data_IF_884219977338
#
_entry.id   IF_884219977338
#
_cell.length_a   1.000
_cell.length_b   1.000
_cell.length_c   1.000
_cell.angle_alpha   90.00
_cell.angle_beta   90.00
_cell.angle_gamma   90.00
#
_symmetry.space_group_name_H-M   'P 1'
#
loop_
_entity.id
_entity.type
_entity.pdbx_description
1 polymer ?
#
# COMPACT_ATOMS: atom_id res chain seq x y z
N UNK A 1 18.86 -4.00 12.81
CA UNK A 1 20.21 -4.28 11.51
C UNK A 1 20.15 -5.65 11.30
N UNK A 2 19.91 -6.80 12.27
CA UNK A 2 19.87 -8.55 12.10
C UNK A 2 19.13 -9.13 11.09
N UNK A 3 17.26 -8.24 11.38
CA UNK A 3 16.30 -9.11 10.90
C UNK A 3 16.11 -8.54 9.52
N UNK A 4 16.52 -7.01 9.01
CA UNK A 4 16.65 -6.61 8.22
C UNK A 4 17.47 -7.32 6.97
N UNK A 5 18.72 -8.09 7.58
CA UNK A 5 19.53 -8.67 6.36
C UNK A 5 19.38 -10.05 6.26
N UNK A 6 18.53 -10.48 6.85
CA UNK A 6 17.80 -11.99 6.71
C UNK A 6 16.59 -12.19 5.88
N UNK A 7 16.03 -10.55 6.00
CA UNK A 7 14.60 -10.24 4.87
C UNK A 7 15.48 -10.26 3.46
N UNK A 8 16.21 -9.25 3.64
CA UNK A 8 17.11 -8.92 2.01
C UNK A 8 17.52 -10.49 1.56
N UNK A 9 18.44 -11.18 2.01
CA UNK A 9 18.65 -12.41 1.57
C UNK A 9 17.55 -13.13 1.08
N UNK A 10 16.34 -13.32 2.13
CA UNK A 10 15.17 -14.11 1.39
C UNK A 10 14.90 -13.67 0.30
N UNK A 11 14.70 -12.24 0.19
CA UNK A 11 14.20 -12.00 -1.03
C UNK A 11 14.96 -11.83 -2.44
N UNK A 12 16.47 -11.92 -1.95
CA UNK A 12 17.21 -12.44 -3.10
C UNK A 12 17.05 -13.49 -3.72
N UNK A 13 16.66 -14.49 -2.75
CA UNK A 13 16.59 -16.07 -3.03
C UNK A 13 15.39 -16.37 -3.81
N UNK A 14 14.45 -15.18 -3.31
CA UNK A 14 13.07 -16.08 -3.89
C UNK A 14 12.85 -15.32 -4.75
N UNK A 15 13.68 -14.32 -5.62
CA UNK A 15 13.62 -13.69 -6.72
C UNK A 15 14.22 -14.44 -7.70
N UNK A 16 15.25 -15.04 -7.31
CA UNK A 16 16.42 -15.79 -8.43
C UNK A 16 16.00 -16.97 -8.14
N UNK A 17 15.03 -17.55 -7.47
CA UNK A 17 15.22 -19.19 -7.37
C UNK A 17 16.47 -20.25 -6.96
N UNK A 18 17.78 -19.96 -7.60
CA UNK A 18 18.79 -20.38 -7.01
C UNK A 18 19.54 -19.23 -7.20
N UNK A 19 20.98 -19.25 -6.24
CA UNK A 19 22.01 -17.93 -6.82
C UNK A 19 23.31 -18.68 -5.87
N UNK A 20 24.32 -18.16 -5.73
CA UNK A 20 25.76 -18.47 -5.51
C UNK A 20 25.71 -17.92 -4.08
N UNK A 21 26.74 -18.20 -3.36
CA UNK A 21 27.12 -17.68 -1.93
C UNK A 21 27.91 -16.28 -2.28
N UNK A 22 28.82 -16.14 -3.11
CA UNK A 22 29.10 -15.07 -3.59
C UNK A 22 28.31 -14.12 -4.31
N UNK A 23 26.93 -14.52 -5.53
CA UNK A 23 26.16 -13.15 -5.50
C UNK A 23 25.46 -12.85 -4.49
N UNK A 24 24.81 -13.77 -3.58
CA UNK A 24 24.49 -13.43 -2.57
C UNK A 24 24.70 -12.31 -1.57
N UNK A 25 26.12 -12.46 -1.21
CA UNK A 25 26.83 -11.90 -0.10
C UNK A 25 27.14 -10.26 -0.79
N UNK A 26 27.33 -10.43 -1.70
CA UNK A 26 27.56 -9.09 -3.16
C UNK A 26 26.40 -8.18 -3.12
N UNK A 27 24.76 -9.25 -3.51
CA UNK A 27 23.91 -8.50 -3.63
C UNK A 27 23.15 -8.21 -2.14
N UNK A 28 23.18 -8.90 -1.08
CA UNK A 28 22.95 -8.52 0.33
C UNK A 28 23.67 -7.63 0.90
N UNK A 29 24.96 -6.93 0.30
CA UNK A 29 25.42 -6.54 0.98
C UNK A 29 26.06 -6.80 2.51
N UNK A 30 26.07 -8.31 2.55
CA UNK A 30 26.69 -9.01 3.90
C UNK A 30 27.94 -10.46 3.85
N UNK A 31 29.20 -10.00 4.87
CA UNK A 31 30.02 -10.49 4.68
C UNK A 31 29.44 -12.29 4.29
N UNK A 32 30.39 -13.11 3.50
CA UNK A 32 29.67 -14.98 3.43
C UNK A 32 29.58 -14.74 5.50
N UNK A 33 30.44 -14.76 6.43
CA UNK A 33 30.49 -15.21 7.66
C UNK A 33 29.67 -14.98 7.96
N UNK A 34 28.45 -13.74 7.84
CA UNK A 34 27.35 -13.56 8.22
C UNK A 34 26.31 -14.19 7.65
N UNK A 35 26.44 -14.68 6.03
CA UNK A 35 25.21 -15.02 5.74
C UNK A 35 25.03 -16.16 6.17
N UNK A 36 25.93 -17.28 6.48
CA UNK A 36 26.28 -18.38 7.07
C UNK A 36 24.87 -18.48 8.43
N UNK A 37 24.94 -17.68 8.98
CA UNK A 37 24.00 -17.26 9.95
C UNK A 37 22.54 -17.34 10.00
N UNK A 38 22.15 -16.20 8.95
CA UNK A 38 20.72 -16.10 8.14
C UNK A 38 20.38 -17.73 7.40
N UNK A 39 21.58 -17.88 6.69
CA UNK A 39 20.88 -19.07 5.83
C UNK A 39 20.54 -20.55 6.54
N UNK A 40 20.99 -20.51 7.57
CA UNK A 40 20.67 -21.62 8.91
C UNK A 40 19.26 -21.17 9.53
N UNK A 41 19.08 -20.08 9.60
CA UNK A 41 17.82 -19.96 10.15
C UNK A 41 17.09 -19.89 8.87
N UNK A 42 16.90 -19.76 7.70
CA UNK A 42 16.06 -20.07 6.50
C UNK A 42 15.94 -21.19 6.47
N UNK A 43 16.70 -22.23 6.75
CA UNK A 43 17.37 -23.47 5.85
C UNK A 43 16.46 -24.32 7.33
N UNK A 44 16.38 -23.95 8.35
CA UNK A 44 15.77 -24.39 10.01
C UNK A 44 14.21 -24.23 9.55
N UNK A 45 13.67 -23.34 9.10
CA UNK A 45 12.13 -22.95 8.23
C UNK A 45 11.86 -23.43 6.97
N UNK A 46 12.70 -24.48 6.12
CA UNK A 46 12.59 -25.01 5.30
C UNK A 46 12.38 -24.02 4.72
N UNK A 47 12.75 -22.83 3.90
CA UNK A 47 12.79 -21.36 3.29
C UNK A 47 14.12 -21.88 1.80
N UNK A 48 15.04 -21.89 2.22
CA UNK A 48 16.37 -22.29 1.74
C UNK A 48 16.86 -23.57 1.80
N UNK A 49 17.43 -24.17 0.64
CA UNK A 49 18.60 -25.27 0.91
C UNK A 49 20.25 -25.03 0.44
N UNK A 50 21.11 -25.31 0.61
CA UNK A 50 22.17 -25.27 0.18
C UNK A 50 22.34 -26.53 -0.50
N UNK A 51 23.12 -26.58 -1.35
CA UNK A 51 22.87 -27.20 -2.63
C UNK A 51 24.13 -26.70 -3.43
N UNK A 52 25.22 -27.48 -2.78
CA UNK A 52 27.16 -27.49 -3.31
C UNK A 52 27.58 -25.97 -2.84
N UNK A 53 27.63 -25.05 -3.44
CA UNK A 53 28.00 -23.66 -3.75
C UNK A 53 27.00 -22.47 -4.06
N UNK A 54 25.68 -23.16 -4.47
CA UNK A 54 24.65 -22.15 -4.05
C UNK A 54 23.63 -22.67 -3.06
N UNK A 55 22.63 -21.65 -3.50
CA UNK A 55 22.00 -21.56 -2.00
C UNK A 55 20.17 -21.18 -3.38
N UNK A 56 19.46 -22.74 -3.12
CA UNK A 56 18.23 -23.12 -3.81
C UNK A 56 17.19 -22.58 -2.66
N UNK A 57 15.96 -21.34 -3.62
CA UNK A 57 14.47 -21.00 -2.46
C UNK A 57 13.55 -22.27 -2.94
N UNK A 58 13.23 -23.00 -1.25
CA UNK A 58 12.21 -23.44 -1.50
C UNK A 58 10.67 -22.95 -1.48
N UNK A 59 9.92 -23.50 -2.64
CA UNK A 59 8.28 -22.70 -2.54
C UNK A 59 7.90 -23.58 -1.00
N UNK A 60 7.27 -22.93 -0.28
CA UNK A 60 6.43 -23.20 0.60
C UNK A 60 5.02 -23.23 -0.16
N UNK A 61 4.38 -24.69 -0.14
CA UNK A 61 3.19 -24.82 -0.26
C UNK A 61 2.30 -23.75 0.61
N UNK A 62 1.35 -23.31 -0.19
CA UNK A 62 0.26 -22.49 0.59
C UNK A 62 -0.64 -23.48 1.88
N UNK A 63 -0.19 -23.18 2.86
CA UNK A 63 -1.35 -23.91 3.86
C UNK A 63 -2.81 -22.87 3.65
N UNK A 64 -3.69 -23.70 3.74
CA UNK A 64 -4.71 -23.37 3.63
C UNK A 64 -5.38 -22.78 4.95
N UNK A 65 -5.58 -22.02 5.31
CA UNK A 65 -5.96 -21.12 6.67
C UNK A 65 -7.18 -21.24 6.53
N UNK A 66 -7.96 -21.56 7.47
CA UNK A 66 -9.04 -21.31 7.97
C UNK A 66 -9.48 -19.88 9.05
N UNK A 67 -10.40 -18.75 8.29
CA UNK A 67 -10.36 -17.53 8.85
C UNK A 67 -12.41 -17.93 9.02
N UNK A 68 -12.58 -16.96 10.65
CA UNK A 68 -13.82 -16.72 10.70
C UNK A 68 -14.52 -15.74 9.72
N UNK A 69 -16.03 -15.95 9.13
CA UNK A 69 -16.35 -15.72 8.14
C UNK A 69 -18.03 -15.86 8.44
N UNK A 70 -18.96 -14.49 8.55
CA UNK A 70 -20.48 -14.59 8.70
C UNK A 70 -20.83 -15.05 10.13
N UNK A 71 -19.60 -15.23 10.98
CA UNK A 71 -20.15 -16.67 12.00
C UNK A 71 -20.10 -17.81 11.67
N UNK A 72 -19.36 -18.07 10.54
CA UNK A 72 -18.76 -19.44 9.99
C UNK A 72 -17.25 -19.81 10.00
N UNK A 73 -16.70 -20.14 8.89
CA UNK A 73 -15.57 -20.37 8.36
C UNK A 73 -15.25 -20.44 6.98
N UNK A 74 -14.04 -19.59 6.36
CA UNK A 74 -13.71 -19.68 5.05
C UNK A 74 -12.30 -20.22 4.67
N UNK A 75 -11.92 -21.17 3.99
CA UNK A 75 -10.76 -21.47 3.71
C UNK A 75 -10.31 -20.74 2.89
N UNK A 76 -8.92 -19.51 3.02
CA UNK A 76 -8.30 -18.87 2.56
C UNK A 76 -6.64 -19.90 2.19
N UNK A 77 -6.22 -19.06 0.77
CA UNK A 77 -4.92 -19.37 0.85
C UNK A 77 -3.96 -18.23 0.79
N UNK A 78 -3.10 -18.15 0.86
CA UNK A 78 -2.18 -16.95 1.11
C UNK A 78 -0.53 -16.96 -0.06
N UNK A 79 -0.83 -16.01 -0.83
CA UNK A 79 0.40 -15.94 -1.69
C UNK A 79 1.01 -14.53 -1.87
N UNK A 80 2.26 -14.34 -0.53
CA UNK A 80 2.82 -13.27 -0.65
C UNK A 80 3.67 -13.23 -2.09
N UNK A 81 4.03 -12.31 -2.52
CA UNK A 81 4.79 -11.58 -3.93
C UNK A 81 5.34 -10.39 -3.33
N UNK A 82 6.77 -10.96 -3.38
CA UNK A 82 8.05 -9.92 -2.91
C UNK A 82 8.92 -8.97 -3.74
N UNK A 83 9.07 -8.00 -3.85
CA UNK A 83 9.61 -7.44 -5.04
C UNK A 83 11.03 -7.00 -4.32
N UNK A 84 12.37 -6.84 -4.73
CA UNK A 84 13.98 -6.13 -4.13
C UNK A 84 13.75 -5.13 -3.41
N UNK A 85 12.41 -4.06 -3.98
CA UNK A 85 12.03 -2.88 -3.33
C UNK A 85 11.87 -2.69 -2.10
N UNK A 86 11.53 -3.99 -1.57
CA UNK A 86 11.02 -3.96 -0.08
C UNK A 86 9.14 -3.84 0.04
N UNK A 87 8.61 -3.53 -1.53
CA UNK A 87 7.29 -3.09 -1.27
C UNK A 87 6.39 -4.65 -1.92
N UNK A 88 5.24 -4.99 -1.78
CA UNK A 88 4.54 -6.24 -2.43
C UNK A 88 3.40 -6.14 -2.06
N UNK A 89 2.68 -7.23 -2.61
CA UNK A 89 1.27 -7.38 -2.42
C UNK A 89 1.23 -8.67 -1.71
N UNK A 90 0.22 -9.23 -0.61
CA UNK A 90 -0.35 -10.21 -0.41
C UNK A 90 -1.78 -10.80 -0.99
N UNK A 91 -1.55 -11.36 -2.16
CA UNK A 91 -2.74 -11.72 -2.42
C UNK A 91 -3.45 -13.12 -1.90
N UNK A 92 -4.60 -12.84 -1.16
CA UNK A 92 -5.46 -14.02 -0.16
C UNK A 92 -6.63 -14.52 -1.56
N UNK A 93 -6.31 -15.91 -1.95
CA UNK A 93 -6.96 -16.32 -2.63
C UNK A 93 -8.42 -17.31 -1.26
N UNK A 94 -9.85 -17.60 -2.12
CA UNK A 94 -10.63 -18.47 -1.85
C UNK A 94 -10.89 -19.10 -2.78
N UNK A 95 -10.77 -20.18 -2.89
CA UNK A 95 -10.62 -21.46 -3.62
C UNK A 95 -9.66 -20.85 -5.10
N UNK A 96 -9.34 -20.62 -6.21
CA UNK A 96 -8.87 -20.20 -7.00
C UNK A 96 -9.50 -18.63 -7.75
N UNK A 97 -9.91 -18.36 -6.88
CA UNK A 97 -10.57 -16.48 -7.30
C UNK A 97 -9.80 -15.90 -5.79
N UNK A 98 -9.20 -14.57 -6.55
CA UNK A 98 -9.00 -13.97 -5.22
C UNK A 98 -9.52 -13.05 -4.70
N UNK A 99 -9.79 -13.44 -2.94
CA UNK A 99 -10.39 -13.02 -2.06
C UNK A 99 -10.18 -11.44 -2.10
N UNK A 100 -9.04 -11.20 -1.26
CA UNK A 100 -8.18 -9.91 -1.07
C UNK A 100 -7.20 -9.76 -1.71
N UNK A 101 -6.41 -8.67 -1.92
CA UNK A 101 -4.80 -8.23 -2.62
C UNK A 101 -4.58 -6.82 -1.28
N UNK A 102 -3.54 -7.19 -0.30
CA UNK A 102 -2.73 -6.52 0.34
C UNK A 102 -1.19 -5.81 0.38
N UNK A 103 -1.79 -4.62 -0.30
CA UNK A 103 -0.17 -4.29 0.07
C UNK A 103 0.44 -4.16 0.96
N UNK A 104 2.04 -3.98 0.92
CA UNK A 104 2.52 -3.85 1.79
C UNK A 104 3.57 -3.14 1.76
N UNK A 105 4.71 -2.65 2.64
CA UNK A 105 5.77 -2.14 2.36
C UNK A 105 6.81 -2.96 4.00
N UNK A 106 8.30 -3.29 3.48
CA UNK A 106 9.28 -3.39 4.53
C UNK A 106 9.93 -2.47 4.48
N UNK A 107 9.94 -1.88 5.49
CA UNK A 107 10.94 -0.70 6.29
C UNK A 107 11.84 -1.25 7.56
N UNK A 108 13.77 -0.73 8.07
CA UNK A 108 13.59 -0.80 8.78
C UNK A 108 13.38 -2.63 9.69
N UNK A 109 13.56 -3.36 9.36
CA UNK A 109 13.20 -4.97 9.54
C UNK A 109 12.06 -5.28 10.16
N UNK A 110 10.61 -4.55 9.50
CA UNK A 110 9.73 -4.16 10.06
C UNK A 110 8.87 -4.58 8.68
N UNK A 111 7.62 -5.15 8.59
CA UNK A 111 6.93 -5.40 7.58
C UNK A 111 5.50 -4.75 8.05
N UNK A 112 5.04 -3.55 7.50
CA UNK A 112 3.37 -2.91 7.18
C UNK A 112 2.74 -3.37 6.26
N UNK A 113 2.12 -3.91 6.90
CA UNK A 113 0.62 -4.93 5.76
C UNK A 113 -0.27 -4.22 6.08
N UNK A 114 -1.63 -3.54 4.96
CA UNK A 114 -2.42 -3.04 4.50
C UNK A 114 -3.51 -3.97 4.04
N UNK A 115 -4.48 -4.16 5.61
CA UNK A 115 -5.39 -4.87 5.68
C UNK A 115 -6.52 -4.20 5.06
N UNK A 116 -6.82 -2.78 4.85
CA UNK A 116 -8.17 -2.20 4.47
C UNK A 116 -8.99 -3.11 3.10
N UNK A 117 -8.21 -4.04 2.67
CA UNK A 117 -8.49 -4.67 1.28
C UNK A 117 -9.36 -5.85 1.95
N UNK A 118 -8.82 -6.68 2.89
CA UNK A 118 -9.11 -7.55 3.73
C UNK A 118 -10.84 -7.19 4.53
N UNK A 119 -10.47 -5.45 4.98
CA UNK A 119 -11.94 -5.61 6.00
C UNK A 119 -12.63 -4.95 5.00
N UNK A 120 -12.60 -4.35 3.93
CA UNK A 120 -13.70 -3.70 2.72
C UNK A 120 -14.31 -4.99 2.04
N UNK A 121 -13.86 -6.13 2.34
CA UNK A 121 -14.45 -7.73 1.32
C UNK A 121 -15.21 -7.85 2.86
N UNK A 122 -14.99 -7.88 4.13
CA UNK A 122 -15.87 -7.81 5.09
C UNK A 122 -16.99 -6.96 5.22
N UNK A 123 -16.90 -5.91 4.56
CA UNK A 123 -18.06 -4.54 4.91
C UNK A 123 -18.87 -5.13 3.49
N UNK A 124 -18.38 -5.17 2.36
CA UNK A 124 -18.84 -5.85 1.06
C UNK A 124 -20.10 -6.76 1.76
N UNK A 125 -19.56 -7.56 1.85
CA UNK A 125 -20.19 -8.79 2.33
C UNK A 125 -21.57 -8.84 3.14
N UNK A 126 -21.29 -7.95 4.82
CA UNK A 126 -22.21 -7.70 5.59
C UNK A 126 -22.91 -6.16 4.96
N UNK A 127 -22.77 -5.91 4.29
CA UNK A 127 -24.13 -5.36 3.72
C UNK A 127 -24.92 -5.89 2.34
N UNK A 128 -24.38 -6.61 1.79
CA UNK A 128 -24.55 -7.62 1.52
C UNK A 128 -25.97 -8.14 2.02
N UNK A 129 -25.38 -8.62 3.24
CA UNK A 129 -26.41 -9.36 4.10
C UNK A 129 -27.42 -8.37 4.83
N UNK A 130 -26.90 -7.28 4.44
CA UNK A 130 -28.21 -6.31 5.40
C UNK A 130 -27.59 -5.77 7.04
N UNK A 131 -26.56 -6.21 6.83
CA UNK A 131 -25.54 -5.85 8.57
C UNK A 131 -24.81 -4.90 8.13
N UNK A 132 -24.64 -3.80 9.55
CA UNK A 132 -24.00 -2.74 9.52
C UNK A 132 -23.01 -3.35 9.68
N UNK A 133 -21.90 -2.50 8.94
CA UNK A 133 -20.29 -2.62 9.73
C UNK A 133 -19.49 -1.35 9.68
N UNK A 134 -18.59 -1.86 10.63
CA UNK A 134 -17.79 -0.28 10.64
C UNK A 134 -16.18 -0.52 10.90
N UNK A 135 -15.64 -0.10 9.86
CA UNK A 135 -13.96 -0.07 9.96
C UNK A 135 -13.34 0.00 11.07
N UNK A 136 -13.53 1.28 11.67
CA UNK A 136 -13.44 1.96 12.74
C UNK A 136 -13.20 0.64 14.04
N UNK A 137 -14.72 -0.16 13.99
CA UNK A 137 -14.83 -1.02 15.13
C UNK A 137 -14.35 -2.37 15.13
N UNK A 138 -14.51 -2.85 13.23
CA UNK A 138 -13.17 -3.74 13.49
C UNK A 138 -11.43 -3.61 13.67
N UNK A 139 -10.94 -2.64 13.25
CA UNK A 139 -9.65 -2.14 13.78
C UNK A 139 -9.80 -2.07 15.28
N UNK A 140 -10.30 -1.76 15.93
CA UNK A 140 -10.35 -1.59 17.03
C UNK A 140 -10.36 -2.86 17.89
N UNK A 141 -11.28 -3.67 17.56
CA UNK A 141 -11.19 -5.69 17.68
C UNK A 141 -9.74 -6.08 17.76
N UNK A 142 -9.32 -5.62 16.49
CA UNK A 142 -7.90 -5.66 16.01
C UNK A 142 -6.85 -5.74 16.78
N UNK A 143 -7.17 -4.06 17.37
CA UNK A 143 -5.92 -3.67 17.95
C UNK A 143 -5.86 -4.41 19.51
N UNK A 144 -7.24 -4.74 20.37
CA UNK A 144 -7.61 -5.20 21.50
C UNK A 144 -7.45 -6.71 21.52
N UNK A 145 -7.25 -7.34 20.49
CA UNK A 145 -6.88 -8.86 20.45
C UNK A 145 -5.37 -8.75 20.74
N UNK A 146 -4.79 -7.93 19.81
CA UNK A 146 -3.48 -7.81 19.19
C UNK A 146 -2.75 -7.84 20.83
N UNK A 147 -3.38 -6.59 21.57
CA UNK A 147 -2.10 -6.34 22.82
C UNK A 147 -2.90 -7.28 23.79
N UNK A 148 -3.62 -8.12 23.46
CA UNK A 148 -4.29 -9.63 24.87
C UNK A 148 -5.32 -9.32 25.09
N UNK A 149 -6.07 -8.24 25.19
CA UNK A 149 -6.85 -7.33 25.98
C UNK A 149 -8.61 -7.91 25.46
N UNK A 150 -8.43 -8.89 24.54
CA UNK A 150 -9.93 -9.62 24.13
C UNK A 150 -10.82 -8.90 23.28
N UNK A 151 -11.88 -9.42 22.68
CA UNK A 151 -12.94 -8.47 21.88
C UNK A 151 -13.48 -7.44 22.54
N UNK A 152 -13.87 -6.46 21.11
CA UNK A 152 -14.27 -5.11 22.09
C UNK A 152 -16.48 -5.75 22.26
N UNK A 153 -16.38 -5.05 23.54
CA UNK A 153 -17.72 -5.79 23.73
C UNK A 153 -19.34 -4.82 22.70
N UNK A 154 -18.69 -3.91 21.89
CA UNK A 154 -19.32 -2.65 20.88
C UNK A 154 -19.28 -3.69 19.27
N UNK A 155 -18.60 -4.21 18.99
CA UNK A 155 -18.80 -5.19 17.72
C UNK A 155 -19.20 -6.21 16.91
N UNK A 156 -19.91 -5.81 16.22
CA UNK A 156 -20.91 -6.84 15.54
C UNK A 156 -20.42 -8.35 15.35
N UNK A 157 -20.82 -9.23 14.25
CA UNK A 157 -19.88 -10.53 14.48
C UNK A 157 -19.40 -10.59 12.95
N UNK A 158 -19.38 -9.09 12.70
CA UNK A 158 -18.58 -9.07 10.95
C UNK A 158 -17.85 -8.14 11.21
N UNK A 159 -17.41 -7.19 12.28
CA UNK A 159 -16.24 -6.88 12.73
C UNK A 159 -14.79 -7.60 13.48
N UNK A 160 -15.90 -8.44 14.15
CA UNK A 160 -14.65 -9.34 14.91
C UNK A 160 -14.47 -10.20 14.33
N UNK A 161 -15.08 -11.57 13.32
CA UNK A 161 -14.71 -12.14 12.01
C UNK A 161 -13.73 -11.47 11.25
N UNK A 162 -14.13 -10.42 10.78
CA UNK A 162 -12.81 -9.38 9.87
C UNK A 162 -11.44 -9.06 10.94
N UNK A 163 -11.47 -8.85 11.74
CA UNK A 163 -10.46 -8.81 12.97
C UNK A 163 -9.57 -9.87 12.89
N UNK A 164 -10.46 -10.91 13.51
CA UNK A 164 -9.66 -12.38 13.67
C UNK A 164 -9.36 -12.88 12.52
N UNK A 165 -9.91 -12.82 11.00
CA UNK A 165 -9.35 -13.17 10.03
C UNK A 165 -7.85 -12.27 9.64
N UNK A 166 -8.10 -11.19 9.88
CA UNK A 166 -6.36 -10.19 9.71
C UNK A 166 -5.38 -10.67 10.30
N UNK A 167 -6.16 -11.10 11.95
CA UNK A 167 -4.90 -12.13 13.12
C UNK A 167 -4.10 -13.26 12.20
N UNK A 168 -5.45 -13.72 11.30
CA UNK A 168 -4.77 -15.39 11.07
C UNK A 168 -3.59 -15.05 10.03
N UNK A 169 -4.39 -14.20 9.03
CA UNK A 169 -3.61 -14.08 7.82
C UNK A 169 -2.08 -13.26 7.85
N UNK A 170 -2.08 -12.44 9.14
CA UNK A 170 -0.59 -11.66 9.87
C UNK A 170 0.22 -12.98 10.24
N UNK A 171 -0.64 -14.07 11.03
CA UNK A 171 0.49 -15.31 11.33
C UNK A 171 0.55 -15.89 10.62
N UNK A 172 0.06 -16.21 9.61
CA UNK A 172 0.34 -16.76 7.90
C UNK A 172 1.21 -16.25 7.14
N UNK A 173 1.26 -14.86 7.34
CA UNK A 173 2.30 -13.99 6.71
C UNK A 173 3.42 -14.05 7.43
N UNK A 174 4.16 -13.91 8.62
CA UNK A 174 4.63 -14.10 9.39
C UNK A 174 5.21 -15.52 9.51
N UNK A 175 4.31 -16.28 9.23
CA UNK A 175 4.91 -18.04 9.39
C UNK A 175 5.51 -18.01 7.79
N UNK A 176 5.47 -17.96 7.13
CA UNK A 176 5.97 -18.09 5.56
C UNK A 176 6.52 -17.24 4.99
N UNK A 177 6.95 -15.72 5.47
CA UNK A 177 8.20 -15.15 5.41
C UNK A 177 9.41 -15.42 6.40
N UNK A 178 8.83 -16.47 7.51
CA UNK A 178 9.60 -15.97 8.53
C UNK A 178 10.22 -15.41 9.74
N UNK A 179 9.23 -14.05 9.28
CA UNK A 179 9.72 -12.78 10.23
C UNK A 179 9.81 -13.23 11.57
N UNK A 180 10.45 -12.84 12.59
CA UNK A 180 10.25 -12.60 13.82
C UNK A 180 10.07 -11.91 14.62
N UNK A 181 9.44 -11.01 13.84
CA UNK A 181 8.89 -9.55 13.99
C UNK A 181 7.78 -8.58 13.03
N UNK A 182 6.92 -9.15 12.84
CA UNK A 182 5.52 -8.37 11.88
C UNK A 182 4.97 -6.94 13.34
N UNK A 183 5.15 -5.95 12.51
CA UNK A 183 4.43 -4.72 13.10
C UNK A 183 3.24 -4.96 12.18
N UNK A 184 2.26 -5.38 12.53
CA UNK A 184 0.89 -4.91 11.57
C UNK A 184 0.47 -3.41 12.24
N UNK A 185 0.18 -2.90 11.61
CA UNK A 185 -0.71 -1.97 11.56
C UNK A 185 -1.87 -1.86 10.30
N UNK A 186 -3.31 -1.85 10.60
CA UNK A 186 -3.80 -1.47 9.90
C UNK A 186 -3.76 -0.28 9.40
N UNK A 187 -3.16 -0.19 8.35
CA UNK A 187 -2.58 1.48 7.57
C UNK A 187 -3.66 1.35 6.42
N UNK A 188 -4.86 1.85 6.88
CA UNK A 188 -5.89 1.86 5.37
C UNK A 188 -5.61 3.38 4.19
N UNK A 189 -4.84 3.84 4.74
CA UNK A 189 -4.93 5.16 4.48
C UNK A 189 -3.15 5.25 3.63
N UNK A 190 -2.00 4.34 3.54
CA UNK A 190 -0.99 5.22 3.56
C UNK A 190 0.18 4.28 2.80
N UNK A 191 -0.19 2.93 2.44
CA UNK A 191 0.40 1.95 2.01
C UNK A 191 -0.09 1.85 0.20
N UNK A 192 0.55 2.53 -1.16
CA UNK A 192 0.18 2.34 -1.91
C UNK A 192 0.48 1.06 -2.96
N UNK A 193 -0.55 0.51 -3.40
CA UNK A 193 -0.66 -1.02 -4.03
C UNK A 193 0.04 -0.67 -5.73
N UNK A 194 0.25 -1.70 -5.61
CA UNK A 194 1.41 -1.70 -7.34
C UNK A 194 0.03 -2.13 -8.24
N UNK A 195 -0.51 -1.28 -9.24
CA UNK A 195 -1.15 -1.40 -10.32
C UNK A 195 -0.37 -2.87 -11.19
N UNK A 196 -1.41 -3.73 -11.33
CA UNK A 196 -0.57 -4.86 -12.39
C UNK A 196 -0.73 -4.44 -13.76
N UNK A 197 -0.08 -5.49 -14.44
CA UNK A 197 0.64 -4.87 -15.68
C UNK A 197 -0.73 -5.13 -16.44
N UNK A 198 -1.53 -6.01 -16.31
CA UNK A 198 -2.30 -6.04 -17.05
C UNK A 198 -3.37 -5.26 -16.78
N UNK A 199 -3.73 -4.60 -15.90
CA UNK A 199 -4.14 -3.24 -15.22
C UNK A 199 -3.45 -2.07 -15.93
N UNK A 200 -2.32 -2.05 -16.28
CA UNK A 200 -1.34 -1.08 -16.42
C UNK A 200 -1.53 -0.75 -18.13
N UNK A 201 -1.98 -2.17 -18.50
CA UNK A 201 -2.32 -2.34 -19.83
C UNK A 201 -3.78 -1.50 -20.60
N UNK A 202 -4.49 -2.28 -19.70
CA UNK A 202 -5.61 -1.91 -20.01
C UNK A 202 -6.07 -0.08 -19.81
N UNK A 203 -5.59 0.21 -18.60
CA UNK A 203 -5.27 1.95 -18.70
C UNK A 203 -4.50 2.25 -19.95
N UNK A 204 -3.70 1.86 -19.85
CA UNK A 204 -2.66 2.17 -21.03
C UNK A 204 -3.31 2.08 -22.70
N UNK A 205 -4.00 1.21 -23.09
CA UNK A 205 -4.81 1.55 -23.91
C UNK A 205 -5.77 2.38 -24.42
N UNK A 206 -6.64 2.73 -23.48
CA UNK A 206 -7.66 3.63 -23.20
C UNK A 206 -7.24 4.97 -23.33
N UNK A 207 -6.00 5.35 -23.08
CA UNK A 207 -5.62 6.68 -23.19
C UNK A 207 -4.05 6.96 -23.81
N UNK A 208 -3.97 5.81 -24.72
CA UNK A 208 -2.85 5.76 -25.58
C UNK A 208 -1.41 5.87 -25.36
N UNK A 209 -1.01 5.89 -24.16
CA UNK A 209 0.22 6.04 -23.52
C UNK A 209 0.74 4.32 -22.95
N UNK A 210 1.40 4.14 -22.71
CA UNK A 210 2.89 3.08 -22.37
C UNK A 210 3.16 3.08 -20.79
N UNK A 211 2.16 2.52 -20.38
CA UNK A 211 2.94 2.29 -18.69
C UNK A 211 3.65 1.57 -18.26
N UNK A 212 4.83 1.93 -17.30
CA UNK A 212 5.88 1.10 -17.06
C UNK A 212 5.57 0.31 -15.45
N UNK A 213 4.87 1.04 -15.05
CA UNK A 213 4.71 1.32 -13.85
C UNK A 213 3.03 1.74 -13.48
N UNK A 214 2.58 1.80 -12.19
CA UNK A 214 1.87 2.37 -11.67
C UNK A 214 1.37 1.97 -10.05
N UNK A 215 0.96 3.23 -8.99
CA UNK A 215 0.91 2.93 -7.61
C UNK A 215 -0.69 3.52 -7.52
N UNK A 216 -1.47 2.67 -7.22
CA UNK A 216 -3.08 3.01 -6.35
C UNK A 216 -3.19 2.73 -5.05
N UNK A 217 -3.87 4.10 -4.55
CA UNK A 217 -4.15 4.44 -3.32
C UNK A 217 -6.03 4.91 -3.14
N UNK A 218 -6.58 4.91 -2.11
CA UNK A 218 -7.69 5.22 -1.80
C UNK A 218 -7.79 6.90 -1.84
N UNK A 219 -8.79 7.12 -2.94
CA UNK A 219 -9.08 9.03 -3.18
C UNK A 219 -10.84 8.18 -2.70
N UNK A 220 -11.62 9.78 -1.49
CA UNK A 220 -12.40 9.07 -1.25
C UNK A 220 -13.26 7.74 -1.29
N UNK A 221 -14.37 7.96 -2.29
CA UNK A 221 -14.69 6.67 -2.69
C UNK A 221 -14.38 5.97 -3.82
N UNK A 222 -13.25 6.44 -4.62
CA UNK A 222 -12.62 6.34 -5.90
C UNK A 222 -11.19 5.41 -5.37
N UNK A 223 -10.64 5.85 -6.16
CA UNK A 223 -8.70 5.03 -6.65
C UNK A 223 -8.27 5.88 -6.92
N UNK A 224 -7.16 6.67 -6.32
CA UNK A 224 -6.23 7.22 -7.08
C UNK A 224 -5.07 6.40 -7.62
N UNK A 225 -4.32 6.68 -8.93
CA UNK A 225 -3.45 5.77 -9.04
C UNK A 225 -2.07 7.11 -9.61
N UNK A 226 -0.78 6.66 -9.05
CA UNK A 226 0.25 7.65 -9.85
C UNK A 226 0.81 6.42 -10.56
N UNK A 227 0.99 6.53 -12.27
CA UNK A 227 1.47 5.67 -12.80
C UNK A 227 2.34 6.52 -13.92
N UNK A 228 3.58 5.52 -13.88
CA UNK A 228 4.88 6.24 -14.92
C UNK A 228 5.11 5.44 -16.04
N UNK A 229 5.49 6.20 -17.38
CA UNK A 229 5.19 5.80 -18.66
C UNK A 229 6.66 5.18 -18.73
N UNK A 230 6.44 4.91 -20.09
CA UNK A 230 8.07 4.10 -20.35
C UNK A 230 9.01 5.57 -20.71
N UNK A 231 8.75 6.47 -20.90
CA UNK A 231 9.84 7.74 -20.61
C UNK A 231 9.96 7.91 -19.71
N UNK A 232 9.12 7.95 -18.64
CA UNK A 232 9.38 7.97 -17.79
C UNK A 232 8.67 9.59 -16.66
N UNK A 233 7.48 9.83 -17.54
CA UNK A 233 6.79 10.81 -17.37
C UNK A 233 5.99 9.91 -15.90
N UNK A 234 5.24 10.75 -15.42
CA UNK A 234 4.44 10.53 -14.43
C UNK A 234 2.84 11.48 -14.47
N UNK A 235 2.18 10.58 -13.71
CA UNK A 235 0.61 10.48 -14.30
C UNK A 235 0.16 10.76 -13.22
N UNK A 236 -0.95 11.46 -12.73
CA UNK A 236 -1.90 11.13 -11.94
C UNK A 236 -3.02 10.41 -12.49
N UNK A 237 -4.16 9.35 -12.17
CA UNK A 237 -5.30 9.28 -12.77
C UNK A 237 -6.27 8.94 -11.58
N UNK A 238 -7.44 9.08 -11.72
CA UNK A 238 -8.98 9.07 -10.85
C UNK A 238 -9.34 7.51 -11.56
N UNK A 239 -9.75 7.00 -10.93
CA UNK A 239 -10.61 5.58 -10.94
C UNK A 239 -11.78 6.50 -11.88
N UNK A 240 -12.31 5.38 -12.61
CA UNK A 240 -13.40 5.59 -13.57
C UNK A 240 -12.81 6.54 -15.06
N UNK A 241 -11.29 6.82 -15.01
CA UNK A 241 -10.81 7.45 -16.28
C UNK A 241 -11.44 9.20 -16.21
N UNK A 242 -11.92 9.43 -15.76
CA UNK A 242 -12.32 11.20 -15.87
C UNK A 242 -11.15 12.17 -15.68
N UNK A 243 -10.43 11.64 -15.42
CA UNK A 243 -9.02 12.60 -14.58
C UNK A 243 -7.70 12.00 -15.00
N UNK A 244 -6.71 12.55 -16.37
CA UNK A 244 -5.53 11.94 -16.16
C UNK A 244 -4.81 12.93 -16.25
N UNK A 245 -3.55 13.46 -15.84
CA UNK A 245 -3.44 14.45 -15.98
C UNK A 245 -1.51 14.01 -15.35
N UNK A 246 -0.44 15.09 -16.14
CA UNK A 246 0.84 14.83 -15.95
C UNK A 246 1.25 15.79 -14.86
N UNK A 247 2.22 14.80 -13.76
CA UNK A 247 2.43 15.48 -12.54
C UNK A 247 3.86 15.01 -12.52
N UNK A 248 4.90 16.33 -13.32
CA UNK A 248 6.19 16.21 -13.47
C UNK A 248 6.51 15.64 -11.74
N UNK A 249 7.65 15.14 -11.70
CA UNK A 249 8.01 14.44 -10.58
C UNK A 249 10.28 14.85 -10.74
N UNK A 250 10.44 15.87 -9.95
CA UNK A 250 11.97 15.74 -10.15
C UNK A 250 12.94 15.12 -9.23
N UNK A 251 13.76 14.57 -9.03
CA UNK A 251 14.74 13.66 -8.49
C UNK A 251 16.28 15.33 -8.34
N UNK A 252 16.10 15.41 -6.63
CA UNK A 252 17.00 16.70 -6.42
C UNK A 252 18.21 15.87 -5.46
N UNK A 253 18.59 14.60 -5.78
CA UNK A 253 19.39 13.72 -4.68
C UNK A 253 18.73 13.71 -3.30
N UNK A 254 18.72 14.29 -2.33
CA UNK A 254 18.06 14.22 -1.18
C UNK A 254 17.08 14.32 -1.16
N UNK A 255 15.85 14.35 -1.86
CA UNK A 255 14.75 15.28 -2.23
C UNK A 255 13.89 15.01 -3.23
N UNK A 256 12.86 14.61 -3.26
CA UNK A 256 11.73 14.60 -4.68
C UNK A 256 10.91 15.93 -4.37
N UNK A 257 10.58 16.31 -5.90
CA UNK A 257 9.99 17.74 -5.79
C UNK A 257 9.18 17.32 -6.47
N UNK A 258 7.72 17.51 -6.39
CA UNK A 258 6.51 17.38 -6.84
C UNK A 258 5.67 18.56 -7.38
N UNK A 259 5.41 18.84 -9.02
CA UNK A 259 5.02 19.90 -9.21
C UNK A 259 3.43 19.31 -9.13
N UNK A 260 2.26 20.09 -8.44
CA UNK A 260 1.10 19.95 -8.39
C UNK A 260 0.12 20.95 -9.23
N UNK A 261 1.15 21.69 -9.64
CA UNK A 261 0.17 22.59 -10.61
C UNK A 261 -1.00 21.83 -11.82
N UNK A 262 -0.21 21.59 -12.65
CA UNK A 262 -1.39 20.82 -13.45
C UNK A 262 -2.56 20.20 -12.75
N UNK A 263 -2.25 19.01 -11.65
CA UNK A 263 -3.33 18.43 -10.99
C UNK A 263 -4.59 19.58 -10.52
N UNK A 264 -3.82 20.35 -9.81
CA UNK A 264 -4.72 21.95 -9.30
C UNK A 264 -5.53 22.41 -10.31
N UNK A 265 -5.13 22.70 -11.64
CA UNK A 265 -5.57 23.26 -12.46
C UNK A 265 -6.86 22.41 -13.26
N UNK A 266 -6.58 21.30 -12.75
CA UNK A 266 -7.47 20.14 -13.67
C UNK A 266 -8.51 20.17 -12.56
N UNK A 267 -8.27 20.06 -11.27
CA UNK A 267 -9.56 20.23 -10.09
C UNK A 267 -10.40 21.58 -10.47
N UNK A 268 -9.97 22.26 -10.80
CA UNK A 268 -9.89 23.66 -10.64
C UNK A 268 -11.07 24.04 -11.96
N UNK A 269 -10.69 23.87 -13.36
CA UNK A 269 -11.78 23.56 -14.44
C UNK A 269 -12.79 22.37 -14.49
N UNK A 270 -12.19 21.18 -13.30
CA UNK A 270 -13.68 20.38 -13.39
C UNK A 270 -14.81 21.39 -12.33
N UNK A 271 -14.58 22.10 -11.33
CA UNK A 271 -15.67 23.02 -10.54
C UNK A 271 -15.75 23.63 -11.49
N UNK A 272 -15.29 24.69 -11.72
CA UNK A 272 -15.81 25.58 -12.54
C UNK A 272 -17.01 25.26 -14.02
N UNK A 273 -17.02 24.55 -14.33
CA UNK A 273 -17.53 23.58 -14.83
C UNK A 273 -19.41 22.97 -14.19
N UNK A 274 -18.91 22.59 -13.11
CA UNK A 274 -19.95 22.29 -11.93
C UNK A 274 -20.61 23.91 -11.15
N UNK A 275 -20.10 25.05 -11.29
CA UNK A 275 -20.59 26.09 -10.85
C UNK A 275 -20.33 25.95 -9.02
N UNK A 276 -19.55 24.93 -8.68
CA UNK A 276 -19.12 24.95 -7.32
C UNK A 276 -18.01 26.57 -6.82
N UNK A 277 -18.52 26.38 -5.50
CA UNK A 277 -17.63 27.80 -4.52
C UNK A 277 -16.48 27.25 -4.83
N UNK A 278 -15.52 26.47 -5.59
CA UNK A 278 -13.80 25.88 -5.16
C UNK A 278 -13.02 26.81 -5.06
N UNK A 279 -12.19 26.15 -3.85
CA UNK A 279 -11.07 27.20 -3.65
C UNK A 279 -9.59 26.80 -3.65
N UNK A 280 -9.15 26.46 -4.80
CA UNK A 280 -7.95 26.46 -5.32
C UNK A 280 -6.68 26.52 -3.54
N UNK A 281 -6.86 28.04 -2.86
CA UNK A 281 -6.04 28.52 -2.38
C UNK A 281 -5.67 27.85 -1.15
N UNK A 282 -7.42 27.58 -0.72
CA UNK A 282 -7.87 26.97 0.86
C UNK A 282 -7.44 25.72 0.47
N UNK A 283 -7.33 24.99 -0.42
CA UNK A 283 -6.81 23.32 -0.42
C UNK A 283 -5.10 23.50 -0.57
N UNK A 284 -4.35 24.48 -1.03
CA UNK A 284 -3.29 24.68 -0.83
C UNK A 284 -2.20 24.89 0.45
N UNK A 285 -3.37 25.87 0.58
CA UNK A 285 -3.26 26.44 2.84
C UNK A 285 -3.19 25.17 3.18
N UNK A 286 -3.99 24.58 3.91
CA UNK A 286 -4.71 23.17 4.44
C UNK A 286 -3.59 22.16 4.39
N UNK A 287 -2.82 21.98 2.82
CA UNK A 287 -1.97 21.03 2.42
C UNK A 287 -0.83 21.07 3.05
N UNK A 288 0.24 21.99 3.14
CA UNK A 288 0.99 22.97 3.65
C UNK A 288 0.94 22.95 5.05
N UNK A 289 -0.21 23.33 5.17
CA UNK A 289 -0.33 23.57 7.00
C UNK A 289 -0.51 22.14 7.32
N UNK A 290 -0.82 21.14 6.59
CA UNK A 290 -0.91 19.58 7.27
C UNK A 290 0.49 19.56 7.51
N UNK A 291 1.31 19.47 5.96
CA UNK A 291 2.61 18.45 5.77
C UNK A 291 3.43 19.37 7.28
N UNK A 292 3.40 20.70 7.82
CA UNK A 292 3.95 21.20 8.30
C UNK A 292 4.08 20.77 9.72
N UNK A 293 2.42 20.88 10.55
CA UNK A 293 2.25 19.91 11.67
C UNK A 293 2.13 18.71 11.39
N UNK A 294 2.58 17.78 10.44
CA UNK A 294 2.38 16.54 10.81
C UNK A 294 0.80 15.61 10.85
N UNK A 295 -0.10 16.36 10.65
CA UNK A 295 -1.26 16.03 10.67
C UNK A 295 -1.68 15.28 9.43
N UNK A 296 -3.24 14.87 9.64
CA UNK A 296 -3.84 13.86 9.17
C UNK A 296 -4.34 14.28 8.17
N UNK A 297 -4.98 13.94 6.81
CA UNK A 297 -5.53 14.55 5.84
C UNK A 297 -7.36 14.86 6.40
N UNK A 298 -7.62 13.67 7.53
CA UNK A 298 -8.88 13.71 8.05
C UNK A 298 -9.15 14.82 8.72
N UNK A 299 -8.28 15.04 9.36
CA UNK A 299 -8.12 16.51 10.26
C UNK A 299 -8.46 17.83 9.37
N UNK A 300 -8.24 17.63 8.44
CA UNK A 300 -8.14 19.11 7.42
C UNK A 300 -9.58 18.82 6.45
N UNK A 301 -10.00 17.61 6.00
CA UNK A 301 -10.82 17.75 5.15
C UNK A 301 -12.43 17.53 5.92
N UNK A 302 -12.36 17.91 6.88
CA UNK A 302 -13.74 18.40 7.79
C UNK A 302 -13.74 19.91 7.55
N UNK A 303 -12.86 20.41 7.19
CA UNK A 303 -12.66 22.19 7.02
C UNK A 303 -13.07 22.63 5.37
N UNK A 304 -12.97 21.20 4.97
CA UNK A 304 -13.57 21.54 3.41
C UNK A 304 -15.05 21.37 3.01
N UNK A 305 -15.54 22.56 2.50
CA UNK A 305 -16.74 22.49 2.28
C UNK A 305 -17.06 21.32 0.89
N UNK A 306 -16.28 21.49 -0.46
CA UNK A 306 -16.39 20.98 -1.31
C UNK A 306 -15.90 19.73 -1.84
N UNK A 307 -16.81 18.89 -2.09
CA UNK A 307 -15.73 16.92 -2.38
C UNK A 307 -14.65 17.70 -2.94
N UNK A 308 -14.74 18.31 -4.35
CA UNK A 308 -13.56 18.45 -5.03
C UNK A 308 -12.24 18.84 -4.36
N UNK A 309 -12.80 19.45 -2.92
CA UNK A 309 -11.87 20.29 -2.40
C UNK A 309 -10.92 18.89 -1.63
N UNK A 310 -11.95 18.60 -0.78
CA UNK A 310 -11.21 16.69 -0.67
C UNK A 310 -10.62 16.21 -1.26
N UNK A 311 -11.07 15.57 -1.98
CA UNK A 311 -10.29 14.44 -3.20
C UNK A 311 -8.98 15.43 -3.19
N UNK A 312 -9.33 16.84 -4.04
CA UNK A 312 -7.79 17.28 -4.12
C UNK A 312 -6.92 17.44 -2.92
N UNK A 313 -7.38 17.61 -1.92
CA UNK A 313 -6.82 17.59 -0.98
C UNK A 313 -5.69 16.51 -0.54
N UNK A 314 -6.75 15.39 -0.71
CA UNK A 314 -6.33 14.09 -0.39
C UNK A 314 -5.31 13.14 -1.67
N UNK A 315 -5.88 13.72 -3.16
CA UNK A 315 -4.61 13.22 -4.18
C UNK A 315 -3.40 14.43 -3.37
N UNK A 316 -3.19 15.42 -3.51
CA UNK A 316 -1.52 15.70 -3.46
C UNK A 316 -1.24 15.24 -2.06
N UNK A 317 -1.89 14.65 -0.71
CA UNK A 317 -1.57 14.13 0.02
C UNK A 317 -0.96 12.61 -0.11
N UNK A 318 -2.13 12.05 -0.63
CA UNK A 318 -1.30 10.36 -0.74
C UNK A 318 -0.25 10.25 -2.46
N UNK A 319 -0.12 11.19 -2.68
CA UNK A 319 0.78 11.40 -3.86
C UNK A 319 2.02 11.56 -3.38
N UNK A 320 2.28 12.55 -2.35
CA UNK A 320 3.69 12.88 -1.62
C UNK A 320 3.85 11.60 -0.60
N UNK A 321 2.82 11.07 -0.21
CA UNK A 321 3.07 10.20 0.71
C UNK A 321 3.73 9.08 0.27
N UNK A 322 3.07 8.42 -1.24
CA UNK A 322 3.60 7.58 -1.82
C UNK A 322 4.64 7.55 -2.43
N UNK A 323 5.53 8.87 -2.76
CA UNK A 323 6.97 8.87 -3.42
C UNK A 323 7.63 9.41 -1.99
N UNK A 324 7.78 9.80 -1.21
CA UNK A 324 8.18 9.66 0.20
C UNK A 324 8.47 7.91 0.80
N UNK A 325 7.53 7.17 0.64
CA UNK A 325 7.78 5.94 1.04
C UNK A 325 8.52 4.93 0.20
N UNK A 326 8.35 5.31 -1.23
CA UNK A 326 9.01 4.62 -2.87
C UNK A 326 10.49 4.89 -2.48
N UNK A 327 10.72 6.03 -2.64
CA UNK A 327 11.85 6.73 -2.75
C UNK A 327 12.87 6.64 -1.62
N UNK A 328 12.44 6.85 -0.31
CA UNK A 328 13.06 6.96 0.61
C UNK A 328 14.03 8.03 0.67
N UNK A 329 13.07 9.29 0.52
CA UNK A 329 13.35 10.55 0.76
C UNK A 329 12.27 11.33 1.08
N UNK A 330 13.03 12.71 1.15
CA UNK A 330 12.38 14.07 1.47
C UNK A 330 11.63 14.11 0.38
N UNK A 331 9.98 15.13 0.31
CA UNK A 331 9.27 15.01 -0.57
C UNK A 331 9.04 16.86 -0.35
N UNK A 332 9.32 17.38 -1.43
CA UNK A 332 9.17 19.02 -1.71
C UNK A 332 7.96 18.98 -2.82
N UNK A 333 6.78 20.19 -2.46
CA UNK A 333 5.64 20.20 -3.28
C UNK A 333 5.95 21.59 -3.98
N UNK A 334 5.45 21.73 -4.99
CA UNK A 334 5.41 23.02 -5.55
C UNK A 334 4.09 22.76 -6.62
N UNK A 335 3.49 24.06 -5.97
CA UNK A 335 1.92 24.39 -6.52
C UNK A 335 2.06 25.95 -7.33
N UNK A 336 1.74 26.06 -8.60
CA UNK A 336 1.32 27.01 -9.24
C UNK A 336 -0.38 27.09 -9.66
N UNK A 337 -1.20 28.27 -9.09
CA UNK A 337 -2.35 28.45 -9.63
C UNK A 337 -2.96 29.73 -9.88
N UNK A 338 -3.79 30.27 -11.03
CA UNK A 338 -4.26 31.42 -11.04
C UNK A 338 -5.20 31.51 -9.33
N UNK A 339 -5.02 32.67 -9.15
CA UNK A 339 -5.61 33.18 -7.80
C UNK A 339 -6.81 34.55 -8.80
N UNK A 340 -7.71 33.66 -8.76
CA UNK A 340 -9.24 34.71 -8.62
C UNK A 340 -9.36 35.92 -7.75
N UNK A 341 -8.46 37.10 -7.11
CA UNK A 341 -9.33 38.11 -6.75
C UNK A 341 -10.38 38.44 -7.30
N UNK A 342 -11.16 37.70 -6.35
CA UNK A 342 -12.42 38.55 -6.53
C UNK A 342 -12.62 39.96 -5.99
N UNK A 343 -12.38 40.84 -7.11
CA UNK A 343 -12.95 42.14 -7.31
C UNK A 343 -13.90 42.08 -8.28
N UNK A 344 -15.51 42.08 -7.84
CA UNK A 344 -16.32 42.95 -8.38
C UNK A 344 -17.27 43.57 -7.38
#
# INVERSE_FOLDING_TARGET
>A
MRDHMELLVYLILRSRKEVTLDELAREAGVPRRGLSRILRSLARRGVAERVGDKVVFKRQDARCLRVPFAGGCLDLRVSVNVDLSGAGEVEVYKGDEIFAVLPYLISSGSMVVDLSGLLRVYGDAAKANGAPFSLEKAYAVFRRVMEGKGEAGKAGQWEIDAALAAIVLCGAITEKLGLEYIFTTIDSESIPRRVRAEELQAIGEKHGVEFKMGYAFPLGDARGMLLVDRGGKTYFLKEGGDLIVEVPIEDLGEMVEVDFTSLVESYLNSAVKKESGFSAERVVDHFFSMLEKRESVESYAEYLEYEEEKELLEAMYRISLTLMRLKDKDVSAKVTYPCFSGEN
#
